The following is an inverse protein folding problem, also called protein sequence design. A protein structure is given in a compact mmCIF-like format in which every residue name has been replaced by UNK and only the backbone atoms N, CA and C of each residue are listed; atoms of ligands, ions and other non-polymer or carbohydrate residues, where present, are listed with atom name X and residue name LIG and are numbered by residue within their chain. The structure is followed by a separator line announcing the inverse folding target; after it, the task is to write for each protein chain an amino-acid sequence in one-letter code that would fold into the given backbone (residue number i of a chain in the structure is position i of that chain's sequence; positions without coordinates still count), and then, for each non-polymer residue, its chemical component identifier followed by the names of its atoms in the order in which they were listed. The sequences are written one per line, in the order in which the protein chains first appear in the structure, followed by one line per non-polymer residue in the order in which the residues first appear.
data_IF_933739456171
#
_entry.id   IF_933739456171
#
_cell.length_a   1.000
_cell.length_b   1.000
_cell.length_c   1.000
_cell.angle_alpha   90.00
_cell.angle_beta   90.00
_cell.angle_gamma   90.00
#
_symmetry.space_group_name_H-M   'P 1'
#
loop_
_entity.id
_entity.type
_entity.pdbx_description
1 polymer ?
#
# COMPACT_ATOMS: atom_id res chain seq x y z
N UNK A 1 0.71 -10.25 21.90
CA UNK A 1 0.65 -10.88 20.58
C UNK A 1 1.70 -10.90 20.03
N UNK A 2 1.97 -11.68 18.88
CA UNK A 2 3.13 -11.89 18.05
C UNK A 2 2.95 -12.28 16.72
N UNK A 3 3.54 -11.10 15.52
CA UNK A 3 3.23 -11.05 14.29
C UNK A 3 4.11 -11.45 13.69
N UNK A 4 4.03 -12.36 12.52
CA UNK A 4 4.86 -12.50 11.42
C UNK A 4 4.56 -11.47 10.19
N UNK A 5 5.28 -10.29 10.01
CA UNK A 5 5.42 -9.44 8.89
C UNK A 5 6.29 -9.74 7.90
N UNK A 6 5.41 -10.30 6.69
CA UNK A 6 6.30 -10.27 4.84
C UNK A 6 6.27 -9.08 4.46
N UNK A 7 7.28 -8.88 3.97
CA UNK A 7 7.67 -7.44 3.35
C UNK A 7 8.22 -8.19 2.02
N UNK A 8 7.84 -7.51 0.63
CA UNK A 8 8.46 -7.43 -0.30
C UNK A 8 9.70 -6.75 -0.45
N UNK A 9 10.69 -7.37 -0.71
CA UNK A 9 12.35 -6.90 -0.61
C UNK A 9 12.82 -5.58 -1.60
N UNK A 10 11.62 -5.63 -2.87
CA UNK A 10 11.36 -4.69 -3.69
C UNK A 10 10.82 -3.21 -3.28
N UNK A 11 10.57 -3.70 -2.64
CA UNK A 11 9.91 -2.53 -1.87
C UNK A 11 10.45 -1.18 -1.45
N UNK A 12 11.18 0.11 -1.97
CA UNK A 12 12.12 0.87 -1.54
C UNK A 12 11.38 2.09 -1.03
N UNK A 13 10.00 1.63 -0.74
CA UNK A 13 9.35 2.88 0.74
C UNK A 13 10.13 2.83 1.85
N UNK A 14 10.33 3.33 3.04
CA UNK A 14 10.28 3.93 4.10
C UNK A 14 9.46 3.67 4.87
N UNK A 15 9.06 2.57 4.91
CA UNK A 15 7.30 1.98 5.94
C UNK A 15 8.59 1.43 7.04
N UNK A 16 9.44 1.93 7.47
CA UNK A 16 10.53 2.53 8.78
C UNK A 16 9.25 3.20 9.72
N UNK A 17 8.32 4.07 9.89
CA UNK A 17 7.55 4.48 10.26
C UNK A 17 6.23 3.72 10.76
N UNK A 18 5.81 3.25 9.82
CA UNK A 18 4.57 2.22 9.92
C UNK A 18 5.29 0.58 10.49
N UNK A 19 6.24 0.26 10.32
CA UNK A 19 6.84 -0.52 11.40
C UNK A 19 6.97 -0.69 12.62
N UNK A 20 7.78 0.78 12.77
CA UNK A 20 8.33 1.17 14.31
C UNK A 20 6.71 1.75 14.99
N UNK A 21 5.86 1.88 14.16
CA UNK A 21 4.15 2.09 14.83
C UNK A 21 3.71 0.92 15.18
N UNK A 22 3.51 -0.31 13.96
CA UNK A 22 3.35 -1.79 14.59
C UNK A 22 4.09 -2.58 15.65
N UNK A 23 5.54 -2.36 15.82
CA UNK A 23 6.68 -3.04 16.37
C UNK A 23 6.24 -2.04 18.10
N UNK A 24 5.93 -0.94 17.93
CA UNK A 24 5.85 -0.10 19.49
C UNK A 24 4.03 -0.24 19.79
N UNK A 25 3.14 -0.80 19.11
CA UNK A 25 2.02 -0.83 19.40
C UNK A 25 1.77 -2.92 19.89
N UNK A 26 2.49 -3.58 19.24
CA UNK A 26 2.10 -4.92 19.01
C UNK A 26 3.10 -5.43 20.14
N UNK A 27 4.54 -4.91 20.41
CA UNK A 27 5.70 -5.41 21.19
C UNK A 27 6.53 -6.30 20.19
N UNK A 28 5.89 -7.24 19.33
CA UNK A 28 6.72 -8.50 19.45
C UNK A 28 6.54 -8.97 17.68
N UNK A 29 7.37 -8.41 17.25
CA UNK A 29 6.83 -8.23 15.52
C UNK A 29 7.97 -8.98 14.79
N UNK A 30 7.87 -10.08 13.80
CA UNK A 30 8.72 -10.55 13.36
C UNK A 30 8.75 -10.31 11.64
N UNK A 31 9.52 -9.38 11.54
CA UNK A 31 9.76 -8.51 10.02
C UNK A 31 10.83 -9.43 9.09
N UNK A 32 10.13 -9.87 8.08
CA UNK A 32 11.25 -10.42 6.90
C UNK A 32 10.88 -9.81 5.71
N UNK A 33 11.55 -9.52 4.81
CA UNK A 33 11.92 -9.29 3.01
C UNK A 33 11.80 -10.48 2.65
N UNK A 34 11.15 -10.66 1.60
CA UNK A 34 11.11 -11.76 0.34
C UNK A 34 11.38 -11.21 -0.44
N UNK A 35 12.09 -12.20 -1.24
CA UNK A 35 12.63 -11.57 -2.56
C UNK A 35 11.49 -12.39 -3.55
N UNK A 36 11.64 -11.89 -4.79
CA UNK A 36 10.48 -12.49 -5.62
C UNK A 36 10.34 -13.98 -6.28
N UNK A 37 11.05 -14.43 -6.10
CA UNK A 37 11.58 -16.16 -5.78
C UNK A 37 11.22 -16.56 -4.67
N UNK A 38 11.06 -16.31 -3.73
CA UNK A 38 10.04 -16.85 -2.26
C UNK A 38 8.67 -16.25 -2.30
N UNK A 39 8.55 -15.36 -3.02
CA UNK A 39 7.15 -14.54 -3.17
C UNK A 39 6.65 -15.37 -4.45
N UNK A 40 7.37 -16.33 -4.96
CA UNK A 40 6.79 -17.24 -6.17
C UNK A 40 6.36 -18.66 -5.74
N UNK A 41 6.73 -18.96 -4.37
CA UNK A 41 6.78 -20.21 -3.97
C UNK A 41 6.81 -19.74 -2.28
N UNK A 42 5.86 -18.76 -1.72
CA UNK A 42 5.45 -18.32 -0.21
C UNK A 42 5.48 -20.24 0.29
N UNK A 43 4.38 -21.31 -0.44
CA UNK A 43 4.38 -22.71 0.70
C UNK A 43 5.77 -23.13 0.99
N UNK A 44 6.74 -22.82 0.35
CA UNK A 44 7.91 -23.29 0.24
C UNK A 44 8.66 -22.86 1.22
N UNK A 45 8.91 -21.53 1.35
CA UNK A 45 9.05 -20.29 2.08
C UNK A 45 8.46 -20.85 3.36
N UNK A 46 7.42 -20.83 3.73
CA UNK A 46 6.38 -21.19 4.81
C UNK A 46 7.22 -22.80 5.51
N UNK A 47 7.40 -23.79 4.67
CA UNK A 47 7.93 -24.97 5.54
C UNK A 47 9.46 -25.08 5.47
N UNK A 48 9.79 -24.15 5.24
CA UNK A 48 11.29 -23.84 5.49
C UNK A 48 11.56 -22.99 6.58
N UNK A 49 10.84 -21.89 6.58
CA UNK A 49 11.06 -21.29 7.60
C UNK A 49 10.03 -20.45 8.53
N UNK A 50 9.13 -20.99 8.10
CA UNK A 50 7.79 -20.35 9.44
C UNK A 50 7.29 -21.77 10.44
N UNK A 51 7.56 -21.79 11.25
CA UNK A 51 6.47 -22.22 12.53
C UNK A 51 5.33 -21.40 12.96
N UNK A 52 4.17 -21.51 12.30
CA UNK A 52 2.65 -20.90 12.29
C UNK A 52 2.29 -20.86 13.94
N UNK A 53 2.49 -22.06 14.56
CA UNK A 53 2.45 -22.28 15.84
C UNK A 53 2.93 -20.73 17.01
N UNK A 54 4.06 -20.12 16.26
CA UNK A 54 4.73 -19.16 16.86
C UNK A 54 4.68 -17.41 16.59
N UNK A 55 3.19 -17.62 16.08
CA UNK A 55 2.77 -16.56 15.76
C UNK A 55 1.16 -16.41 16.04
N UNK A 56 0.57 -15.22 16.53
CA UNK A 56 -0.70 -14.99 16.62
C UNK A 56 -1.43 -14.69 15.15
N UNK A 57 -0.82 -13.54 14.15
CA UNK A 57 -1.20 -13.02 12.72
C UNK A 57 0.04 -13.41 11.97
N UNK A 58 -0.61 -13.20 11.25
CA UNK A 58 0.53 -13.36 9.85
C UNK A 58 0.03 -12.10 8.64
N UNK A 59 0.81 -11.03 8.73
CA UNK A 59 0.75 -9.86 7.91
C UNK A 59 1.80 -10.17 6.62
N UNK A 60 0.48 -9.88 5.37
CA UNK A 60 1.35 -10.30 4.55
C UNK A 60 1.22 -8.53 3.36
N UNK A 61 2.64 -7.98 3.37
CA UNK A 61 2.71 -7.02 2.32
C UNK A 61 3.20 -7.26 1.34
N UNK A 62 2.79 -8.48 0.70
CA UNK A 62 3.67 -9.31 -0.77
C UNK A 62 2.66 -8.93 -1.95
N UNK A 63 2.95 -8.80 -3.24
CA UNK A 63 3.03 -8.70 -4.82
C UNK A 63 1.37 -9.82 -4.49
N UNK A 64 0.58 -8.90 -4.71
CA UNK A 64 -0.57 -10.15 -5.34
C UNK A 64 -1.20 -10.65 -6.26
N UNK A 65 0.22 -10.48 -7.13
CA UNK A 65 -0.20 -10.95 -8.63
C UNK A 65 0.32 -12.45 -8.15
N UNK A 66 1.60 -12.71 -7.92
CA UNK A 66 2.34 -13.91 -7.07
C UNK A 66 1.69 -14.43 -6.30
N UNK A 67 0.74 -13.81 -5.11
CA UNK A 67 0.12 -14.32 -3.99
C UNK A 67 -1.45 -15.56 -4.68
N UNK A 68 -2.27 -14.64 -5.63
CA UNK A 68 -3.57 -14.82 -5.59
C UNK A 68 -3.14 -16.16 -6.91
N UNK A 69 -2.11 -16.83 -7.36
CA UNK A 69 -2.00 -17.68 -7.72
C UNK A 69 -1.95 -19.08 -6.58
N UNK A 70 -1.40 -18.68 -5.52
CA UNK A 70 -1.10 -19.58 -4.18
C UNK A 70 -2.19 -19.93 -3.17
N UNK A 71 -3.53 -19.30 -3.69
CA UNK A 71 -4.73 -19.10 -3.30
C UNK A 71 -4.98 -20.67 -2.59
N UNK A 72 -4.61 -21.78 -2.88
CA UNK A 72 -4.70 -22.77 -1.92
C UNK A 72 -3.53 -23.41 -0.75
N UNK A 73 -2.80 -22.72 -0.63
CA UNK A 73 -2.10 -22.39 0.44
C UNK A 73 -2.45 -21.66 1.57
N UNK A 74 -2.70 -20.56 1.06
CA UNK A 74 -3.44 -19.83 1.89
C UNK A 74 -4.68 -20.26 2.71
N UNK A 75 -5.62 -21.26 1.96
CA UNK A 75 -6.53 -21.44 2.56
C UNK A 75 -6.53 -21.86 4.27
N UNK A 76 -4.99 -22.85 4.60
CA UNK A 76 -5.11 -23.62 5.54
C UNK A 76 -3.68 -22.54 6.68
N UNK A 77 -3.91 -21.28 5.97
CA UNK A 77 -3.36 -20.47 7.29
C UNK A 77 -4.51 -19.26 8.15
N UNK A 78 -4.29 -19.83 8.74
CA UNK A 78 -5.47 -19.50 10.11
C UNK A 78 -5.29 -17.38 10.07
N UNK A 79 -6.23 -16.70 10.53
CA UNK A 79 -5.39 -15.70 10.98
C UNK A 79 -5.15 -14.83 10.06
N UNK A 80 -4.80 -14.79 8.51
CA UNK A 80 -4.12 -14.30 7.76
C UNK A 80 -4.55 -12.98 7.75
N UNK A 81 -3.65 -12.15 7.45
CA UNK A 81 -3.92 -10.53 6.87
C UNK A 81 -3.20 -10.20 5.88
N UNK A 82 -3.65 -9.36 4.98
CA UNK A 82 -2.96 -9.26 3.40
C UNK A 82 -2.95 -7.84 3.81
N UNK A 83 -2.28 -6.72 3.81
CA UNK A 83 -1.74 -5.65 3.52
C UNK A 83 -1.66 -4.87 2.12
N UNK A 84 -2.72 -4.01 1.13
CA UNK A 84 -2.59 -3.88 0.01
C UNK A 84 -1.85 -2.09 0.61
N UNK A 85 -0.63 -2.01 0.56
CA UNK A 85 0.02 -0.43 0.37
C UNK A 85 -0.52 -0.01 -1.13
N UNK A 86 -1.12 -0.06 -1.74
CA UNK A 86 -1.56 1.19 -2.65
C UNK A 86 -2.30 0.31 -3.92
N UNK A 87 -3.17 -0.45 -3.47
CA UNK A 87 -4.19 -1.37 -3.77
C UNK A 87 -4.71 -0.70 -5.33
N UNK A 88 -4.33 -0.47 -6.54
CA UNK A 88 -4.87 0.02 -7.84
C UNK A 88 -4.28 1.51 -7.45
N UNK A 89 -2.94 1.75 -7.47
CA UNK A 89 -2.88 3.60 -8.45
C UNK A 89 -2.63 3.46 -9.75
N UNK A 90 -2.94 4.13 -10.29
CA UNK A 90 -2.54 4.38 -11.77
C UNK A 90 -4.09 3.86 -12.30
N UNK A 91 -3.86 3.59 -14.11
CA UNK A 91 -5.15 3.13 -14.91
C UNK A 91 -5.39 1.33 -14.54
N UNK A 92 -5.30 0.99 -13.33
CA UNK A 92 -5.48 0.11 -12.68
C UNK A 92 -6.87 0.04 -11.70
N UNK A 93 -8.14 1.43 -11.98
CA UNK A 93 -9.05 1.72 -11.92
C UNK A 93 -10.21 0.31 -12.96
N UNK A 94 -9.13 0.54 -13.99
CA UNK A 94 -10.39 -0.96 -14.57
C UNK A 94 -11.13 -2.42 -13.77
N UNK A 95 -12.44 -2.03 -13.36
CA UNK A 95 -13.34 -3.24 -12.80
C UNK A 95 -12.74 -4.50 -13.05
N UNK A 96 -11.49 -4.62 -14.06
CA UNK A 96 -10.86 -5.59 -14.07
C UNK A 96 -10.21 -6.15 -13.17
N UNK A 97 -9.49 -5.53 -12.78
CA UNK A 97 -8.27 -6.11 -10.98
C UNK A 97 -9.40 -6.65 -9.88
N UNK A 98 -10.35 -5.39 -9.65
CA UNK A 98 -11.08 -5.69 -8.37
C UNK A 98 -11.62 -7.25 -8.15
N UNK A 99 -12.20 -7.48 -9.48
CA UNK A 99 -12.92 -9.23 -9.73
C UNK A 99 -11.57 -9.86 -9.44
N UNK A 100 -10.71 -9.95 -9.78
CA UNK A 100 -9.53 -10.62 -9.00
C UNK A 100 -9.63 -10.44 -7.63
N UNK A 101 -9.13 -9.73 -6.98
CA UNK A 101 -8.90 -9.61 -5.63
C UNK A 101 -10.33 -9.86 -4.87
N UNK A 102 -11.46 -9.47 -5.23
CA UNK A 102 -12.92 -10.07 -4.89
C UNK A 102 -12.85 -12.38 -4.95
N UNK A 103 -12.23 -12.23 -6.19
CA UNK A 103 -12.74 -14.08 -6.21
C UNK A 103 -11.69 -14.57 -5.33
N UNK A 104 -10.25 -14.01 -5.28
CA UNK A 104 -9.46 -14.40 -4.70
C UNK A 104 -9.89 -14.36 -2.80
N UNK A 105 -10.44 -13.60 -2.15
CA UNK A 105 -10.83 -13.06 -1.33
C UNK A 105 -12.26 -14.25 -0.87
N UNK A 106 -13.09 -14.09 -1.67
CA UNK A 106 -14.11 -15.03 -1.71
C UNK A 106 -13.86 -16.33 -1.56
N UNK A 107 -12.82 -16.76 -1.58
CA UNK A 107 -11.72 -18.17 -1.53
C UNK A 107 -11.08 -18.41 0.19
N UNK A 108 -10.87 -17.36 0.81
CA UNK A 108 -10.45 -16.87 2.05
C UNK A 108 -11.16 -16.03 2.89
N UNK A 109 -12.57 -16.46 3.54
CA UNK A 109 -13.33 -15.23 4.34
C UNK A 109 -12.98 -15.11 5.48
N UNK A 110 -11.99 -15.83 5.86
CA UNK A 110 -11.59 -15.57 7.41
C UNK A 110 -10.65 -14.58 7.30
N UNK A 111 -10.36 -14.65 6.29
CA UNK A 111 -8.84 -13.10 5.78
C UNK A 111 -9.20 -11.77 6.48
N UNK A 112 -8.19 -11.09 6.61
CA UNK A 112 -8.39 -9.90 6.84
C UNK A 112 -7.81 -9.14 5.84
N UNK A 113 -8.72 -7.92 5.46
CA UNK A 113 -7.67 -7.04 4.33
C UNK A 113 -7.05 -5.73 4.84
N UNK A 114 -6.03 -5.44 4.83
CA UNK A 114 -5.71 -3.78 4.83
C UNK A 114 -5.21 -3.04 3.79
N UNK A 115 -5.79 -1.84 3.70
CA UNK A 115 -5.31 -1.22 2.68
C UNK A 115 -5.46 0.03 3.03
N UNK A 116 -4.58 0.62 1.56
CA UNK A 116 -4.04 2.60 1.92
C UNK A 116 -5.02 3.43 1.24
N UNK A 117 -6.09 2.43 0.16
CA UNK A 117 -7.37 3.02 -0.39
C UNK A 117 -8.75 3.13 0.24
N UNK A 118 -9.28 4.18 0.21
CA UNK A 118 -10.38 4.11 1.17
C UNK A 118 -11.55 3.50 -0.16
N UNK A 119 -11.76 4.01 -1.23
CA UNK A 119 -12.60 4.03 -2.44
C UNK A 119 -12.49 2.23 -2.35
N UNK A 120 -11.22 1.48 -2.54
CA UNK A 120 -10.88 0.05 -2.47
C UNK A 120 -11.60 -0.44 -1.30
N UNK A 121 -11.40 0.20 0.02
CA UNK A 121 -11.44 -0.77 1.02
C UNK A 121 -13.65 -0.62 1.13
N UNK A 122 -14.00 0.00 0.55
CA UNK A 122 -15.61 1.06 0.61
C UNK A 122 -15.84 -0.53 -0.69
N UNK A 123 -15.47 -0.96 -1.51
CA UNK A 123 -15.55 -1.47 -2.01
C UNK A 123 -15.60 -3.42 -2.12
N UNK A 124 -14.67 -3.59 -1.14
CA UNK A 124 -14.50 -4.34 -0.43
C UNK A 124 -15.50 -4.90 0.43
N UNK A 125 -15.48 -3.99 1.14
CA UNK A 125 -16.95 -3.62 2.39
C UNK A 125 -18.09 -3.81 2.34
N UNK A 126 -18.89 -3.55 0.79
CA UNK A 126 -19.79 -3.67 -0.05
C UNK A 126 -20.00 -4.74 -0.63
N UNK A 127 -18.61 -5.55 -0.82
CA UNK A 127 -18.94 -7.16 -1.23
C UNK A 127 -18.66 -8.23 -0.26
N UNK A 128 -18.90 -7.78 1.35
CA UNK A 128 -18.96 -8.49 2.50
C UNK A 128 -17.52 -9.09 2.98
N UNK A 129 -16.25 -8.27 2.26
CA UNK A 129 -15.08 -8.28 3.26
C UNK A 129 -14.74 -7.99 4.06
N UNK A 130 -13.91 -8.62 5.25
CA UNK A 130 -13.69 -7.82 6.38
C UNK A 130 -12.03 -7.20 5.61
N UNK A 131 -12.34 -5.88 6.15
CA UNK A 131 -11.33 -4.82 5.47
C UNK A 131 -11.23 -3.76 6.25
N UNK A 132 -10.13 -2.95 6.43
CA UNK A 132 -9.98 -1.95 6.81
C UNK A 132 -8.56 -0.80 6.33
N UNK A 133 -8.87 0.48 6.15
CA UNK A 133 -8.65 1.17 5.97
C UNK A 133 -7.35 1.84 6.48
N UNK A 134 -6.07 2.40 6.47
CA UNK A 134 -5.21 2.59 6.88
C UNK A 134 -4.09 3.45 6.08
N UNK A 135 -4.85 5.01 6.51
CA UNK A 135 -4.13 6.53 5.18
C UNK A 135 -2.68 6.42 5.32
N UNK A 136 -2.15 6.67 3.87
CA UNK A 136 -0.71 6.70 3.68
C UNK A 136 0.41 8.33 4.44
N UNK A 137 -0.55 8.89 5.58
CA UNK A 137 -0.03 9.69 6.41
C UNK A 137 1.54 9.71 7.05
N UNK A 138 1.70 7.79 7.07
CA UNK A 138 2.48 7.42 8.47
C UNK A 138 3.95 7.83 8.22
N UNK A 139 4.69 9.03 6.86
CA UNK A 139 5.82 8.68 6.54
C UNK A 139 6.18 10.13 7.08
N UNK A 140 6.50 11.00 8.09
CA UNK A 140 7.49 12.14 8.43
C UNK A 140 8.63 12.42 7.68
N UNK A 141 9.48 11.39 6.89
CA UNK A 141 10.60 11.86 5.94
C UNK A 141 9.60 12.38 4.61
N UNK A 142 8.45 12.45 3.96
CA UNK A 142 8.17 13.49 2.92
C UNK A 142 7.65 14.70 3.68
N UNK A 143 7.51 14.76 4.83
CA UNK A 143 7.01 16.19 5.17
C UNK A 143 8.18 16.92 6.39
N UNK A 144 8.81 17.73 5.91
CA UNK A 144 9.69 18.86 6.95
C UNK A 144 8.42 20.03 7.17
N UNK A 145 8.18 19.75 8.66
CA UNK A 145 7.54 20.95 9.41
C UNK A 145 8.90 21.97 8.98
N UNK A 146 8.89 22.91 7.95
CA UNK A 146 9.04 24.41 8.16
C UNK A 146 8.24 25.08 8.98
N UNK A 147 8.90 25.43 10.20
CA UNK A 147 7.87 26.72 11.11
C UNK A 147 7.82 27.83 10.35
N UNK A 148 7.55 28.08 9.12
CA UNK A 148 6.79 29.24 8.57
C UNK A 148 5.77 29.30 8.25
N UNK A 149 5.59 30.37 8.01
CA UNK A 149 3.68 30.61 8.35
C UNK A 149 3.19 29.95 7.13
N UNK A 150 2.15 29.57 6.68
CA UNK A 150 1.47 29.15 5.54
C UNK A 150 1.51 30.30 4.47
N UNK A 151 2.16 31.00 3.40
CA UNK A 151 2.09 31.53 2.44
C UNK A 151 1.14 30.94 1.21
N UNK A 152 1.10 29.97 1.16
CA UNK A 152 0.26 29.08 -0.37
C UNK A 152 -1.34 28.88 0.79
N UNK A 153 -2.53 29.08 -0.45
CA UNK A 153 -3.38 28.95 -0.05
C UNK A 153 -3.94 27.80 -0.36
N UNK A 154 -2.99 26.89 -1.46
CA UNK A 154 -3.64 25.85 -1.81
C UNK A 154 -2.37 24.88 -2.04
N UNK A 155 -2.29 23.48 -2.33
CA UNK A 155 -1.38 22.46 -2.83
C UNK A 155 -1.51 21.45 -3.54
N UNK A 156 -1.42 21.09 -4.76
CA UNK A 156 -1.29 19.69 -5.33
C UNK A 156 -0.40 19.39 -5.44
N UNK A 157 -0.21 18.15 -4.98
CA UNK A 157 0.93 17.26 -4.79
C UNK A 157 0.92 15.83 -5.61
N UNK A 158 0.99 15.94 -6.77
CA UNK A 158 0.95 14.78 -7.56
C UNK A 158 1.72 14.61 -8.73
N UNK A 159 2.46 13.01 -9.04
CA UNK A 159 3.75 13.26 -10.00
C UNK A 159 2.63 13.62 -11.13
N UNK A 160 3.07 14.08 -12.55
CA UNK A 160 2.58 14.32 -13.83
C UNK A 160 3.22 12.86 -14.53
N UNK A 161 2.67 11.86 -14.44
CA UNK A 161 3.25 10.49 -15.51
C UNK A 161 2.41 10.42 -16.38
N UNK A 162 1.15 10.11 -16.52
CA UNK A 162 0.15 10.01 -17.58
C UNK A 162 -0.43 11.27 -18.50
N UNK A 163 -1.14 11.52 -19.82
CA UNK A 163 -1.67 12.43 -20.47
C UNK A 163 -3.30 12.87 -19.54
N UNK A 164 -3.76 12.12 -18.77
CA UNK A 164 -4.76 11.97 -18.15
C UNK A 164 -4.64 13.21 -16.86
N UNK A 165 -3.16 13.16 -16.33
CA UNK A 165 -2.96 14.20 -15.42
C UNK A 165 -2.30 15.34 -15.33
N UNK A 166 -1.50 15.19 -16.67
CA UNK A 166 -1.35 16.46 -17.47
C UNK A 166 -2.78 17.39 -18.12
N UNK A 167 -4.00 16.91 -18.38
CA UNK A 167 -4.98 17.54 -18.88
C UNK A 167 -5.64 18.15 -17.54
N UNK A 168 -5.63 17.22 -16.58
CA UNK A 168 -5.59 17.55 -15.47
C UNK A 168 -5.06 18.91 -14.76
N UNK A 169 -4.15 19.03 -14.80
CA UNK A 169 -2.52 20.18 -14.49
C UNK A 169 -3.35 20.91 -15.22
N UNK A 170 -3.10 20.95 -16.73
CA UNK A 170 -4.04 22.00 -17.24
C UNK A 170 -4.93 22.75 -17.31
N UNK A 171 -6.21 22.19 -16.60
CA UNK A 171 -7.50 22.57 -16.24
C UNK A 171 -7.26 23.21 -14.83
N UNK A 172 -6.64 22.73 -14.26
CA UNK A 172 -5.98 23.74 -12.47
C UNK A 172 -5.31 24.90 -13.03
N UNK A 173 -4.29 25.10 -13.81
CA UNK A 173 -3.60 26.20 -14.55
C UNK A 173 -4.78 27.01 -15.30
N UNK A 174 -5.86 26.68 -16.05
CA UNK A 174 -6.35 27.42 -16.52
C UNK A 174 -7.37 28.20 -15.77
N UNK A 175 -8.00 27.47 -14.31
CA UNK A 175 -8.64 27.57 -13.56
C UNK A 175 -7.81 28.56 -12.23
N UNK A 176 -6.78 28.60 -12.17
CA UNK A 176 -5.63 28.71 -10.91
C UNK A 176 -4.42 29.62 -12.28
N UNK A 177 -4.82 30.73 -12.26
CA UNK A 177 -3.47 31.48 -13.21
C UNK A 177 -1.81 31.66 -12.65
N UNK A 178 -2.77 31.96 -11.14
CA UNK A 178 -1.63 32.47 -10.01
C UNK A 178 -1.09 30.90 -9.89
N UNK A 179 -1.29 29.57 -9.93
CA UNK A 179 -0.61 28.75 -9.77
C UNK A 179 0.75 28.09 -10.24
N UNK A 180 1.55 28.08 -9.59
CA UNK A 180 3.02 27.44 -10.02
C UNK A 180 3.13 26.13 -9.91
N UNK A 181 3.60 25.27 -11.04
CA UNK A 181 4.29 24.31 -10.95
C UNK A 181 5.91 24.12 -10.41
N UNK A 182 5.78 22.89 -9.10
CA UNK A 182 6.95 23.10 -8.88
C UNK A 182 7.46 21.47 -8.57
N UNK A 183 8.35 21.01 -9.91
CA UNK A 183 8.64 19.99 -9.90
C UNK A 183 9.66 19.31 -8.59
N UNK A 184 9.00 18.40 -7.93
CA UNK A 184 10.12 17.71 -6.69
C UNK A 184 10.91 16.72 -7.09
N UNK A 185 11.33 16.67 -8.75
CA UNK A 185 12.68 15.75 -8.87
C UNK A 185 13.81 16.91 -9.14
N UNK A 186 13.53 18.28 -9.35
CA UNK A 186 14.51 19.19 -9.68
C UNK A 186 14.52 20.00 -8.39
N UNK A 187 15.43 19.79 -7.19
CA UNK A 187 15.16 20.49 -6.01
C UNK A 187 14.89 22.24 -6.44
N UNK A 188 13.98 22.90 -6.09
CA UNK A 188 13.48 24.30 -6.37
C UNK A 188 14.05 24.85 -7.83
N UNK A 189 13.80 24.53 -8.87
CA UNK A 189 13.62 25.50 -10.04
C UNK A 189 11.99 25.80 -10.43
N UNK A 190 11.71 27.07 -10.17
CA UNK A 190 10.42 27.59 -10.72
C UNK A 190 10.51 27.09 -12.24
N UNK A 191 9.58 26.65 -12.77
CA UNK A 191 9.40 26.38 -14.07
C UNK A 191 9.27 27.97 -15.00
N UNK A 192 10.27 28.34 -15.34
CA UNK A 192 9.52 30.01 -16.29
C UNK A 192 9.03 29.61 -17.11
N UNK A 193 8.12 30.63 -17.03
CA UNK A 193 6.49 30.71 -18.06
C UNK A 193 6.86 30.31 -19.51
#
# INVERSE_FOLDING_TARGET
MKVLLLVDDRLDFPLGEFYQGLHKQIGSVDIRRLNLNEQSFVKNYFAAHVDLNKFDRILMQLDFGLLSKQVNFFKDIEYVVFFHNNAFSGEQHQVGNSKQYLKFYRRLPWARIITSNYTVMQTFHDNGLDVECIPRGYHSCYRSVNHVERDIPLLVSAAVENPIQQAFFQEILKAFPEAQVLDSRIGSRLLSR
#
